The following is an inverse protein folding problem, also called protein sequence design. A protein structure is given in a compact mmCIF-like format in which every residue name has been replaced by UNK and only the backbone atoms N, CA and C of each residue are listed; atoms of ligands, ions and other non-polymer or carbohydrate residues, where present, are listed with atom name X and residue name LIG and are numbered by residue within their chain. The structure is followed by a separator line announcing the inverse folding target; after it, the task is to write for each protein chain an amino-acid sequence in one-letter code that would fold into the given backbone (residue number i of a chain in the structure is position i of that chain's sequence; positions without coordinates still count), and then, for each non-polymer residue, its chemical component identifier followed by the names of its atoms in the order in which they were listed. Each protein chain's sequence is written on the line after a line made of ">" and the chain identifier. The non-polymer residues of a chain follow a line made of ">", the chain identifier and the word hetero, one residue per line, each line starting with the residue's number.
data_IF_886430840202
#
_entry.id   IF_886430840202
#
_cell.length_a   1.000
_cell.length_b   1.000
_cell.length_c   1.000
_cell.angle_alpha   90.00
_cell.angle_beta   90.00
_cell.angle_gamma   90.00
#
_symmetry.space_group_name_H-M   'P 1'
#
loop_
_entity.id
_entity.type
_entity.pdbx_description
1 polymer ?
#
# COMPACT_ATOMS: atom_id res chain seq x y z
N UNK A 1 -28.81 33.00 7.51
CA UNK A 1 -28.86 31.50 6.32
C UNK A 1 -28.85 32.14 4.88
N UNK A 2 -29.58 32.42 4.89
CA UNK A 2 -30.27 33.32 3.56
C UNK A 2 -29.20 33.88 3.09
N UNK A 3 -27.97 34.51 3.18
CA UNK A 3 -27.18 34.92 2.50
C UNK A 3 -26.26 33.94 1.97
N UNK A 4 -25.54 33.17 2.99
CA UNK A 4 -25.06 31.91 2.20
C UNK A 4 -25.89 31.28 1.28
N UNK A 5 -26.94 31.20 1.29
CA UNK A 5 -27.68 30.56 -0.32
C UNK A 5 -28.05 31.39 -1.27
N UNK A 6 -28.38 32.51 -0.55
CA UNK A 6 -27.77 33.54 -2.54
C UNK A 6 -26.35 33.32 -2.79
N UNK A 7 -25.65 33.34 -2.60
CA UNK A 7 -24.57 33.22 -2.12
C UNK A 7 -23.94 31.86 -3.34
N UNK A 8 -24.37 31.62 -2.96
CA UNK A 8 -24.74 29.84 -3.47
C UNK A 8 -25.07 29.73 -4.55
N UNK A 9 -26.38 30.49 -5.18
CA UNK A 9 -27.48 30.62 -5.98
C UNK A 9 -26.42 31.21 -7.64
N UNK A 10 -25.93 32.79 -6.37
CA UNK A 10 -25.11 33.85 -7.58
C UNK A 10 -24.11 33.59 -7.83
N UNK A 11 -23.22 32.91 -7.10
CA UNK A 11 -22.11 33.00 -7.31
C UNK A 11 -21.08 31.46 -7.90
N UNK A 12 -21.95 30.30 -7.57
CA UNK A 12 -22.00 29.26 -7.74
C UNK A 12 -21.28 28.87 -9.82
N UNK A 13 -20.36 28.83 -10.16
CA UNK A 13 -19.72 28.71 -11.25
C UNK A 13 -19.97 30.08 -12.44
N UNK A 14 -19.86 30.62 -11.69
CA UNK A 14 -19.30 32.39 -12.24
C UNK A 14 -18.22 32.61 -12.20
N UNK A 15 -17.71 33.48 -13.26
CA UNK A 15 -15.96 33.52 -13.65
C UNK A 15 -15.65 34.99 -13.07
N UNK A 16 -14.60 34.45 -12.04
CA UNK A 16 -14.11 35.90 -11.21
C UNK A 16 -12.67 35.05 -11.59
N UNK A 17 -11.84 36.29 -11.90
CA UNK A 17 -9.97 36.03 -12.45
C UNK A 17 -9.80 34.93 -13.16
N UNK A 18 -10.88 35.01 -14.46
CA UNK A 18 -10.42 33.84 -15.57
C UNK A 18 -10.50 32.22 -14.89
N UNK A 19 -11.02 32.00 -13.47
CA UNK A 19 -11.57 30.92 -12.88
C UNK A 19 -13.06 30.40 -12.42
N UNK A 20 -13.49 29.76 -12.42
CA UNK A 20 -14.85 29.22 -12.25
C UNK A 20 -14.62 28.54 -10.63
N UNK A 21 -15.87 29.65 -9.82
CA UNK A 21 -15.81 30.18 -8.31
C UNK A 21 -16.80 28.10 -8.55
N UNK A 22 -16.10 27.84 -7.07
CA UNK A 22 -17.27 26.82 -6.48
C UNK A 22 -17.27 26.79 -5.43
N UNK A 23 -18.58 27.30 -4.44
CA UNK A 23 -19.22 27.34 -3.57
C UNK A 23 -19.38 26.30 -2.64
N UNK A 24 -19.39 26.06 -1.54
CA UNK A 24 -19.45 25.19 -0.94
C UNK A 24 -19.62 25.30 0.62
N UNK A 25 -20.48 24.86 1.82
CA UNK A 25 -20.53 24.67 2.76
C UNK A 25 -18.88 24.48 3.15
N UNK A 26 -18.29 25.40 4.39
CA UNK A 26 -17.09 24.76 4.53
C UNK A 26 -17.40 23.85 5.45
N UNK A 27 -16.68 22.55 5.58
CA UNK A 27 -16.61 21.65 6.09
C UNK A 27 -16.11 22.08 7.83
N UNK A 28 -16.31 21.98 8.70
CA UNK A 28 -15.51 22.08 10.25
C UNK A 28 -14.32 21.53 9.96
N UNK A 29 -13.18 22.19 10.54
CA UNK A 29 -11.76 21.77 10.49
C UNK A 29 -11.56 20.18 11.56
N UNK A 30 -11.93 19.09 10.31
CA UNK A 30 -11.68 18.04 11.05
C UNK A 30 -10.32 18.13 11.55
N UNK A 31 -9.77 17.77 13.00
CA UNK A 31 -8.52 17.43 13.06
C UNK A 31 -8.44 15.99 12.13
N UNK A 32 -7.57 16.31 10.86
CA UNK A 32 -7.35 15.52 10.01
C UNK A 32 -7.23 13.67 10.55
N UNK A 33 -7.72 13.01 10.88
CA UNK A 33 -7.53 11.58 11.45
C UNK A 33 -8.39 11.20 12.60
N UNK A 34 -9.26 10.20 12.96
CA UNK A 34 -10.56 9.86 14.28
C UNK A 34 -9.76 9.41 15.12
N UNK A 35 -9.73 7.68 15.65
CA UNK A 35 -8.93 7.30 17.04
C UNK A 35 -7.28 7.00 16.75
N UNK A 36 -6.94 7.36 15.31
CA UNK A 36 -5.46 8.22 15.06
C UNK A 36 -5.44 9.25 14.51
N UNK A 37 -5.29 10.62 15.26
CA UNK A 37 -5.25 12.01 13.98
C UNK A 37 -3.92 11.68 13.25
N UNK A 38 -4.05 12.21 12.22
CA UNK A 38 -2.64 13.01 11.46
C UNK A 38 -2.06 14.18 12.05
N UNK A 39 -2.63 14.51 12.85
CA UNK A 39 -2.41 15.40 14.35
C UNK A 39 -1.57 14.67 15.11
N UNK A 40 -1.90 13.57 15.71
CA UNK A 40 -1.30 13.15 16.78
C UNK A 40 0.40 12.84 16.80
N UNK A 41 0.40 12.99 15.07
CA UNK A 41 2.10 13.25 15.41
C UNK A 41 2.94 14.19 14.34
N UNK A 42 4.20 15.09 14.38
CA UNK A 42 4.59 15.77 13.70
C UNK A 42 4.88 14.74 12.45
N UNK A 43 4.80 15.64 10.92
CA UNK A 43 4.77 15.24 10.15
C UNK A 43 6.16 14.62 9.79
N UNK A 44 7.50 14.72 10.89
CA UNK A 44 8.56 14.16 10.72
C UNK A 44 8.82 12.40 11.59
N UNK A 45 7.63 12.37 12.19
CA UNK A 45 7.24 11.31 12.95
C UNK A 45 7.63 9.83 12.50
N UNK A 46 7.32 9.99 11.03
CA UNK A 46 7.62 8.89 10.52
C UNK A 46 9.05 8.75 9.99
N UNK A 47 9.70 9.40 10.38
CA UNK A 47 11.07 9.68 9.07
C UNK A 47 11.85 8.46 9.68
N UNK A 48 11.79 7.89 10.54
CA UNK A 48 12.93 7.01 11.46
C UNK A 48 12.03 5.70 11.02
N UNK A 49 10.96 5.22 10.38
CA UNK A 49 10.35 3.90 10.51
C UNK A 49 11.14 3.40 9.23
N UNK A 50 11.97 4.27 8.19
CA UNK A 50 12.69 3.75 6.82
C UNK A 50 13.52 2.87 7.16
N UNK A 51 14.58 3.02 8.27
CA UNK A 51 15.40 1.71 8.51
C UNK A 51 14.99 1.01 9.12
N UNK A 52 13.84 0.75 9.80
CA UNK A 52 13.42 -0.54 10.73
C UNK A 52 12.57 -0.98 9.62
N UNK A 53 11.58 -0.65 8.30
CA UNK A 53 11.15 -1.16 7.13
C UNK A 53 12.61 -1.76 6.33
N UNK A 54 13.30 -0.98 6.00
CA UNK A 54 14.78 -1.73 5.64
C UNK A 54 15.07 -2.73 5.68
N UNK A 55 15.45 -2.74 6.84
CA UNK A 55 15.69 -4.42 7.59
C UNK A 55 14.79 -5.17 7.75
N UNK A 56 13.59 -5.09 8.31
CA UNK A 56 12.59 -5.80 7.90
C UNK A 56 12.59 -6.46 6.57
N UNK A 57 12.82 -5.63 5.38
CA UNK A 57 12.48 -5.91 4.07
C UNK A 57 13.87 -6.75 3.19
N UNK A 58 15.30 -6.56 4.06
CA UNK A 58 16.15 -6.96 4.11
C UNK A 58 16.31 -8.96 5.10
N UNK A 59 15.63 -8.87 6.03
CA UNK A 59 15.14 -10.03 6.60
C UNK A 59 14.01 -11.43 6.12
N UNK A 60 13.55 -10.50 5.84
CA UNK A 60 12.25 -11.34 4.99
C UNK A 60 12.77 -11.48 3.44
N UNK A 61 13.79 -10.99 2.78
CA UNK A 61 14.52 -11.28 1.68
C UNK A 61 15.26 -12.74 1.92
N UNK A 62 16.07 -12.55 2.86
CA UNK A 62 16.92 -13.84 3.36
C UNK A 62 16.27 -15.22 3.73
N UNK A 63 15.20 -14.91 4.26
CA UNK A 63 14.02 -16.18 4.52
C UNK A 63 13.29 -16.62 3.47
N UNK A 64 13.46 -15.98 2.33
CA UNK A 64 12.80 -15.97 0.87
C UNK A 64 13.54 -16.76 0.25
N UNK A 65 15.33 -16.41 0.34
CA UNK A 65 15.87 -17.29 -0.65
C UNK A 65 15.96 -18.93 0.00
N UNK A 66 16.15 -18.40 1.48
CA UNK A 66 16.24 -19.70 2.04
C UNK A 66 15.39 -20.54 2.23
N UNK A 67 14.03 -20.35 2.09
CA UNK A 67 12.77 -20.97 1.75
C UNK A 67 12.88 -21.24 0.03
N UNK A 68 13.07 -20.76 -1.08
CA UNK A 68 13.22 -20.93 -2.47
C UNK A 68 14.28 -21.70 -2.41
N UNK A 69 15.59 -21.79 -1.20
CA UNK A 69 16.31 -22.92 -1.27
C UNK A 69 16.02 -24.42 -1.24
N UNK A 70 15.07 -24.41 -0.17
CA UNK A 70 14.74 -26.13 0.70
C UNK A 70 13.57 -25.81 -0.59
N UNK A 71 12.41 -25.39 -0.91
CA UNK A 71 11.98 -26.09 -2.22
C UNK A 71 12.92 -26.16 -4.00
N UNK A 72 13.30 -25.61 -4.15
CA UNK A 72 14.62 -26.55 -4.94
C UNK A 72 15.17 -27.54 -5.14
N UNK A 73 15.52 -27.81 -3.91
CA UNK A 73 16.00 -28.87 -2.68
C UNK A 73 15.27 -29.87 -2.93
N UNK A 74 13.98 -29.82 -2.61
CA UNK A 74 12.81 -31.04 -2.56
C UNK A 74 12.77 -31.57 -3.82
N UNK A 75 12.02 -30.33 -5.49
CA UNK A 75 11.77 -30.75 -6.05
C UNK A 75 13.22 -31.41 -7.04
N UNK A 76 14.58 -31.12 -6.76
CA UNK A 76 15.29 -31.60 -7.58
C UNK A 76 15.28 -33.56 -6.89
N UNK A 77 14.79 -33.90 -5.72
CA UNK A 77 15.15 -34.97 -4.74
C UNK A 77 13.91 -35.53 -5.73
N UNK A 78 12.32 -34.96 -5.85
CA UNK A 78 11.59 -35.66 -6.47
C UNK A 78 11.88 -35.80 -7.81
N UNK A 79 12.39 -35.25 -8.88
CA UNK A 79 12.89 -35.22 -10.33
C UNK A 79 13.62 -36.44 -10.17
N UNK A 80 14.65 -36.87 -9.22
CA UNK A 80 15.65 -37.84 -9.14
C UNK A 80 14.53 -39.16 -8.75
N UNK A 81 13.85 -39.12 -8.13
CA UNK A 81 12.72 -39.79 -7.80
C UNK A 81 11.71 -40.99 -9.07
N UNK A 82 11.49 -39.64 -10.02
CA UNK A 82 11.15 -39.85 -10.73
C UNK A 82 11.76 -40.55 -11.84
N UNK A 83 12.96 -39.93 -12.09
CA UNK A 83 14.12 -40.52 -13.06
C UNK A 83 14.49 -41.92 -12.66
N UNK A 84 14.82 -42.45 -11.34
CA UNK A 84 14.97 -43.24 -10.76
C UNK A 84 13.85 -44.35 -11.06
N UNK A 85 12.45 -43.53 -11.23
CA UNK A 85 11.27 -45.03 -11.09
C UNK A 85 11.28 -45.29 -12.66
N UNK A 86 11.38 -44.10 -13.78
CA UNK A 86 11.37 -44.39 -14.93
C UNK A 86 12.52 -45.30 -15.82
N UNK A 87 13.85 -45.26 -14.92
CA UNK A 87 14.31 -46.60 -15.08
C UNK A 87 14.59 -47.77 -14.83
N UNK A 88 13.70 -48.08 -13.73
CA UNK A 88 13.53 -49.43 -13.03
C UNK A 88 12.49 -50.09 -13.19
N UNK A 89 11.00 -49.42 -14.80
CA UNK A 89 10.36 -50.27 -15.54
C UNK A 89 11.69 -51.45 -16.05
N UNK A 90 11.31 -52.22 -16.07
CA UNK A 90 11.71 -53.46 -17.26
C UNK A 90 11.02 -53.79 -17.85
N UNK A 91 11.39 -52.96 -19.37
CA UNK A 91 10.19 -53.41 -20.58
C UNK A 91 10.22 -55.28 -20.71
N UNK A 92 9.19 -55.27 -20.04
CA UNK A 92 8.46 -57.23 -20.59
C UNK A 92 8.15 -56.72 -21.95
#
# INVERSE_FOLDING_TARGET
>A
RDDATAAMDNMHNSELFRKLLTVNYAQPMKIKGREQGWASQPIWADADTWFERKQRELEMKKLKAEQDATVKEAQEAERKKLLDALEGEPEE
#
